data_IF_833831416473
#
_entry.id   IF_833831416473
#
_cell.length_a   1.000
_cell.length_b   1.000
_cell.length_c   1.000
_cell.angle_alpha   90.00
_cell.angle_beta   90.00
_cell.angle_gamma   90.00
#
_symmetry.space_group_name_H-M   'P 1'
#
loop_
_entity.id
_entity.type
_entity.pdbx_description
1 polymer ?
#
# COMPACT_ATOMS: atom_id res chain seq x y z
N UNK A 1 31.22 9.05 -29.37
CA UNK A 1 30.46 8.93 -27.63
C UNK A 1 30.11 10.40 -27.68
N UNK A 2 29.06 10.87 -28.07
CA UNK A 2 28.06 12.41 -28.31
C UNK A 2 27.40 11.77 -26.79
N UNK A 3 27.31 12.78 -26.21
CA UNK A 3 26.70 12.75 -24.52
C UNK A 3 25.23 13.29 -25.23
N UNK A 4 24.02 12.37 -25.30
CA UNK A 4 23.04 12.36 -25.53
C UNK A 4 22.78 13.95 -24.31
N UNK A 5 22.25 14.98 -24.71
CA UNK A 5 22.00 15.55 -23.77
C UNK A 5 20.27 15.44 -23.30
N UNK A 6 20.14 15.11 -22.29
CA UNK A 6 18.64 14.20 -21.77
C UNK A 6 18.13 15.84 -21.69
N UNK A 7 17.29 15.98 -22.92
CA UNK A 7 16.23 17.88 -22.31
C UNK A 7 15.24 16.83 -21.66
N UNK A 8 15.88 17.60 -20.03
CA UNK A 8 14.50 18.02 -19.50
C UNK A 8 13.03 17.12 -18.96
N UNK A 9 12.99 17.00 -18.29
CA UNK A 9 11.43 15.71 -17.92
C UNK A 9 10.63 17.33 -17.00
N UNK A 10 9.67 17.43 -18.23
CA UNK A 10 8.42 18.34 -18.05
C UNK A 10 7.32 16.99 -18.73
N UNK A 11 6.25 17.41 -17.30
CA UNK A 11 4.86 16.43 -17.55
C UNK A 11 5.03 16.40 -19.58
N UNK A 12 4.84 15.89 -19.97
CA UNK A 12 4.93 15.39 -21.42
C UNK A 12 3.09 16.45 -22.00
N UNK A 13 2.79 17.27 -22.64
CA UNK A 13 1.92 17.73 -23.26
C UNK A 13 0.36 17.14 -23.02
N UNK A 14 0.83 15.33 -23.15
CA UNK A 14 -0.56 14.48 -22.39
C UNK A 14 -0.45 14.16 -20.97
N UNK A 15 0.73 14.55 -20.00
CA UNK A 15 0.00 14.41 -18.65
C UNK A 15 -0.63 15.77 -18.53
N UNK A 16 -0.43 17.18 -18.94
CA UNK A 16 -1.33 17.93 -18.52
C UNK A 16 -2.43 18.68 -19.24
N UNK A 17 -2.51 18.13 -20.40
CA UNK A 17 -3.72 18.44 -21.29
C UNK A 17 -4.22 17.41 -21.66
N UNK A 18 -4.22 16.30 -21.45
CA UNK A 18 -4.51 14.89 -22.20
C UNK A 18 -5.16 14.43 -20.38
N UNK A 19 -4.39 13.99 -19.41
CA UNK A 19 -4.58 12.93 -18.79
C UNK A 19 -5.16 14.01 -17.76
N UNK A 20 -4.62 15.14 -17.11
CA UNK A 20 -5.10 15.86 -16.30
C UNK A 20 -4.50 15.51 -15.20
N UNK A 21 -3.03 14.91 -15.02
CA UNK A 21 -2.47 14.78 -13.92
C UNK A 21 -2.88 13.35 -13.14
N UNK A 22 -3.91 12.85 -13.69
CA UNK A 22 -4.63 11.68 -12.71
C UNK A 22 -3.46 10.55 -11.72
N UNK A 23 -2.65 10.37 -12.25
CA UNK A 23 -1.49 9.92 -11.54
C UNK A 23 -1.35 10.77 -10.55
N UNK A 24 -1.30 11.73 -10.20
CA UNK A 24 -1.00 12.95 -9.04
C UNK A 24 -2.18 13.42 -8.28
N UNK A 25 -3.30 13.05 -8.59
CA UNK A 25 -4.40 13.22 -7.57
C UNK A 25 -5.80 12.17 -7.69
N UNK A 26 -5.08 11.42 -6.65
CA UNK A 26 -4.14 11.44 -5.46
C UNK A 26 -3.13 10.50 -6.15
N UNK A 27 -1.62 10.51 -5.65
CA UNK A 27 -0.87 9.78 -6.20
C UNK A 27 -0.75 8.83 -4.99
N UNK A 28 -0.58 7.87 -5.85
CA UNK A 28 -0.48 6.30 -5.39
C UNK A 28 0.99 6.14 -4.92
N UNK A 29 1.17 5.93 -3.69
CA UNK A 29 2.12 5.55 -2.93
C UNK A 29 2.37 3.80 -2.50
N UNK A 30 2.67 2.84 -4.03
CA UNK A 30 2.43 1.22 -3.93
C UNK A 30 4.20 0.96 -3.35
N UNK A 31 3.83 0.24 -2.42
CA UNK A 31 5.04 -0.99 -2.21
C UNK A 31 4.55 -1.90 -1.62
N UNK A 32 5.12 -3.45 -2.44
CA UNK A 32 5.17 -4.77 -2.21
C UNK A 32 6.51 -5.13 -0.84
N UNK A 33 5.84 -5.79 0.07
CA UNK A 33 6.40 -6.47 1.11
C UNK A 33 6.01 -7.66 1.33
N UNK A 34 6.50 -8.66 1.58
CA UNK A 34 6.25 -10.02 2.46
C UNK A 34 6.15 -9.67 3.96
N UNK A 35 5.23 -10.37 4.65
CA UNK A 35 5.35 -10.62 6.22
C UNK A 35 5.20 -11.98 6.21
N UNK A 36 6.24 -12.61 6.92
CA UNK A 36 6.83 -13.80 7.20
C UNK A 36 6.05 -14.40 8.92
N UNK A 37 5.48 -15.40 9.18
CA UNK A 37 4.94 -15.36 10.28
C UNK A 37 4.79 -17.09 10.71
N UNK A 38 5.87 -17.53 11.87
CA UNK A 38 6.21 -18.83 12.85
C UNK A 38 4.99 -18.73 13.70
N UNK A 39 4.80 -20.22 13.67
CA UNK A 39 3.56 -20.57 14.40
C UNK A 39 1.87 -20.04 13.92
N UNK A 40 1.99 -19.81 12.31
CA UNK A 40 0.18 -19.10 11.85
C UNK A 40 0.02 -18.24 12.62
N UNK A 41 -1.44 -18.26 12.93
CA UNK A 41 -2.10 -16.77 13.24
C UNK A 41 -2.73 -17.22 15.05
N UNK A 42 -1.37 -18.27 15.70
CA UNK A 42 -1.89 -18.70 17.02
C UNK A 42 -2.45 -17.35 17.69
N UNK A 43 -1.41 -16.31 18.08
CA UNK A 43 -1.91 -14.91 18.03
C UNK A 43 -1.79 -13.99 17.61
N UNK A 44 -3.16 -13.76 17.34
CA UNK A 44 -3.78 -12.79 16.11
C UNK A 44 -3.52 -11.10 16.43
N UNK A 45 -3.39 -10.70 17.72
CA UNK A 45 -2.92 -9.87 18.25
C UNK A 45 -2.20 -9.24 17.41
N UNK A 46 -0.76 -10.23 17.67
CA UNK A 46 1.10 -10.18 17.79
C UNK A 46 0.92 -9.92 15.86
N UNK A 47 0.51 -10.83 15.50
CA UNK A 47 0.21 -10.74 13.74
C UNK A 47 -0.21 -9.40 13.43
N UNK A 48 -1.38 -8.94 13.62
CA UNK A 48 -1.87 -7.80 13.57
C UNK A 48 -1.02 -6.75 13.80
N UNK A 49 -0.13 -6.67 14.54
CA UNK A 49 0.47 -5.48 15.42
C UNK A 49 1.94 -5.66 14.26
N UNK A 50 2.46 -6.85 13.88
CA UNK A 50 3.32 -7.00 12.67
C UNK A 50 2.83 -6.38 11.57
N UNK A 51 2.05 -6.82 11.10
CA UNK A 51 1.22 -5.96 9.57
C UNK A 51 0.83 -4.47 9.96
N UNK A 52 0.60 -4.26 11.00
CA UNK A 52 0.11 -2.60 11.38
C UNK A 52 2.03 -2.22 11.10
N UNK A 53 2.58 -2.27 11.75
CA UNK A 53 4.23 -2.12 12.25
C UNK A 53 4.66 -1.77 10.45
N UNK A 54 4.20 -3.38 9.59
CA UNK A 54 4.67 -2.69 8.22
C UNK A 54 3.98 -1.90 7.06
N UNK A 55 3.13 -1.93 7.52
CA UNK A 55 1.98 -0.67 6.77
C UNK A 55 2.57 0.74 7.16
N UNK A 56 3.13 0.87 8.24
CA UNK A 56 3.15 2.11 9.08
C UNK A 56 5.07 2.39 8.67
N UNK A 57 5.45 1.33 8.44
CA UNK A 57 7.40 1.34 8.05
C UNK A 57 7.08 1.77 6.17
N UNK A 58 6.23 1.26 5.72
CA UNK A 58 5.82 1.70 4.23
C UNK A 58 5.62 3.34 4.18
N UNK A 59 4.59 3.42 4.48
CA UNK A 59 4.79 4.89 5.05
C UNK A 59 5.61 5.80 5.22
N UNK A 60 6.22 5.33 6.14
CA UNK A 60 7.20 6.25 6.64
C UNK A 60 8.32 6.57 5.19
N UNK A 61 8.90 4.92 4.82
CA UNK A 61 9.81 5.33 3.66
C UNK A 61 9.60 6.35 2.76
N UNK A 62 8.02 6.53 2.35
CA UNK A 62 7.26 6.96 1.40
C UNK A 62 7.35 8.38 1.81
N UNK A 63 6.97 9.13 3.00
CA UNK A 63 6.77 10.04 3.05
C UNK A 63 8.37 10.72 3.31
N UNK A 64 9.11 9.97 3.79
CA UNK A 64 10.67 11.01 3.73
C UNK A 64 11.46 10.77 2.25
N UNK A 65 11.01 10.08 1.60
CA UNK A 65 11.68 10.12 0.51
C UNK A 65 11.04 11.26 -0.69
N UNK A 66 9.95 11.65 -0.72
CA UNK A 66 9.24 12.03 -1.05
C UNK A 66 9.57 13.72 -0.65
N UNK A 67 10.32 14.75 -0.62
CA UNK A 67 10.91 15.68 -0.32
C UNK A 67 11.25 16.47 -1.21
N UNK A 68 11.25 17.80 -1.08
CA UNK A 68 12.39 18.73 -2.40
C UNK A 68 13.57 18.88 -2.00
N UNK A 69 14.00 18.77 -3.17
CA UNK A 69 15.80 18.96 -3.10
C UNK A 69 16.70 20.27 -2.41
N UNK A 70 15.58 21.50 -2.24
CA UNK A 70 16.21 22.38 -1.56
C UNK A 70 16.08 22.36 0.15
N UNK A 71 16.95 23.62 0.27
CA UNK A 71 17.36 23.85 1.76
C UNK A 71 16.38 24.91 2.14
N UNK A 72 15.36 24.29 3.51
CA UNK A 72 15.16 23.63 3.98
C UNK A 72 14.43 22.77 2.72
N UNK A 73 14.19 21.31 3.11
CA UNK A 73 13.72 20.52 2.52
C UNK A 73 11.82 20.35 2.97
N UNK A 74 11.30 20.56 2.04
CA UNK A 74 9.74 20.36 2.27
C UNK A 74 8.89 19.42 1.56
N UNK A 75 8.39 18.43 2.59
CA UNK A 75 7.62 16.78 2.13
C UNK A 75 6.24 17.63 1.11
N UNK A 76 6.36 16.87 0.50
CA UNK A 76 5.36 16.46 -1.02
C UNK A 76 4.12 15.71 -0.29
N UNK A 77 4.26 15.18 0.59
CA UNK A 77 3.25 14.66 1.33
C UNK A 77 2.43 14.63 2.56
N UNK A 78 1.49 14.73 2.99
CA UNK A 78 0.74 14.64 4.57
C UNK A 78 0.65 13.18 5.01
N UNK A 79 -0.71 13.04 5.84
CA UNK A 79 -1.09 12.10 5.87
C UNK A 79 -2.26 11.41 4.94
N UNK A 80 -1.71 9.91 4.31
CA UNK A 80 -2.93 9.69 3.31
C UNK A 80 -3.88 9.48 3.56
N UNK A 81 -5.27 9.88 2.25
CA UNK A 81 -7.00 10.09 2.72
C UNK A 81 -7.27 9.00 2.59
N UNK A 82 -6.37 8.01 2.06
CA UNK A 82 -7.08 6.21 2.10
C UNK A 82 -5.66 5.05 2.42
N UNK A 83 -5.99 4.34 2.75
CA UNK A 83 -4.72 3.13 3.23
C UNK A 83 -5.46 1.61 2.34
N UNK A 84 -5.08 1.26 1.53
CA UNK A 84 -5.15 0.25 0.52
C UNK A 84 -3.92 -0.53 1.19
N UNK A 85 -4.62 -2.13 1.60
CA UNK A 85 -3.61 -3.22 1.33
C UNK A 85 -3.71 -4.86 0.61
N UNK A 86 -3.41 -4.77 -0.43
CA UNK A 86 -4.07 -6.29 -1.06
C UNK A 86 -2.93 -7.27 -0.65
N UNK A 87 -3.88 -8.33 -0.26
CA UNK A 87 -3.33 -9.62 -0.19
C UNK A 87 -2.87 -10.23 -1.27
N UNK A 88 -1.83 -10.64 -2.03
CA UNK A 88 -1.07 -10.58 -3.52
C UNK A 88 -1.38 -11.91 -3.64
N UNK A 89 -0.60 -12.86 -2.39
CA UNK A 89 -0.19 -14.27 -2.73
C UNK A 89 -0.38 -14.90 -0.85
N UNK A 90 -0.95 -15.91 -0.68
CA UNK A 90 -0.46 -16.75 0.48
C UNK A 90 -0.23 -17.96 0.47
N UNK A 91 0.97 -18.38 1.00
CA UNK A 91 1.79 -19.71 1.10
C UNK A 91 1.59 -20.37 2.62
N UNK A 92 1.48 -21.33 2.70
CA UNK A 92 1.46 -21.70 4.10
C UNK A 92 2.57 -23.31 3.62
N UNK A 93 3.67 -23.41 4.72
CA UNK A 93 4.74 -24.18 4.89
C UNK A 93 4.88 -25.28 6.17
N UNK A 94 4.64 -26.35 6.52
CA UNK A 94 4.44 -26.46 7.64
C UNK A 94 3.28 -25.56 8.50
N UNK A 95 4.64 -24.63 9.84
CA UNK A 95 3.90 -23.82 10.90
C UNK A 95 4.06 -22.53 10.17
N UNK A 96 4.52 -22.28 8.91
CA UNK A 96 5.01 -20.65 8.52
C UNK A 96 4.12 -20.35 7.81
N UNK A 97 3.86 -19.28 7.67
CA UNK A 97 2.33 -18.64 6.53
C UNK A 97 3.14 -17.11 6.16
N UNK A 98 3.78 -17.23 5.24
CA UNK A 98 4.31 -16.20 3.98
C UNK A 98 3.13 -15.60 3.19
N UNK A 99 2.82 -14.34 3.62
CA UNK A 99 1.74 -13.05 2.69
C UNK A 99 2.75 -12.29 2.14
N UNK A 100 2.62 -11.85 0.57
CA UNK A 100 2.90 -10.69 0.27
C UNK A 100 1.74 -9.80 0.24
N UNK A 101 1.80 -8.52 0.39
CA UNK A 101 1.45 -7.60 0.62
C UNK A 101 1.47 -6.60 -0.42
N UNK A 102 0.73 -5.83 -0.84
CA UNK A 102 1.17 -4.79 -1.52
C UNK A 102 0.06 -3.47 -0.64
N UNK A 103 0.78 -2.53 -0.03
CA UNK A 103 0.45 -1.12 0.79
C UNK A 103 0.43 -0.36 -0.07
N UNK A 104 -0.88 0.01 -0.47
CA UNK A 104 -1.43 1.38 -1.19
C UNK A 104 -1.55 2.90 -0.72
N UNK A 105 -1.11 3.96 -0.81
CA UNK A 105 -1.68 4.95 0.40
C UNK A 105 -1.90 6.12 -0.78
N UNK A 106 -3.09 6.71 -0.57
CA UNK A 106 -3.62 7.84 -1.35
C UNK A 106 -3.18 8.77 -0.79
N UNK A 107 -2.24 9.75 -1.44
CA UNK A 107 -1.10 11.10 -1.06
C UNK A 107 -2.21 12.10 -1.84
N UNK A 108 -2.73 13.62 -1.22
CA UNK A 108 -2.61 14.45 -2.01
C UNK A 108 -1.46 15.35 -1.67
N UNK A 109 -0.78 15.92 -2.85
CA UNK A 109 0.45 16.78 -3.40
C UNK A 109 -0.12 18.00 -2.88
N UNK A 110 0.77 18.45 -1.46
CA UNK A 110 1.08 19.66 -1.07
C UNK A 110 0.99 20.82 -2.50
N UNK A 111 2.37 20.53 -3.34
CA UNK A 111 2.39 21.46 -4.33
C UNK A 111 1.59 21.24 -5.53
N UNK A 112 0.53 20.53 -5.62
CA UNK A 112 -0.61 19.87 -6.71
C UNK A 112 -1.59 21.04 -6.64
N UNK A 113 -1.85 22.37 -7.23
CA UNK A 113 -3.15 22.52 -7.09
C UNK A 113 -4.49 22.12 -7.40
N UNK A 114 -5.73 22.55 -7.45
CA UNK A 114 -6.95 21.58 -7.86
C UNK A 114 -7.34 21.35 -9.37
N UNK A 115 -6.42 22.43 -10.15
CA UNK A 115 -6.68 22.88 -11.55
C UNK A 115 -5.25 21.94 -12.22
N UNK A 116 -4.65 21.16 -11.17
CA UNK A 116 -3.69 20.18 -11.48
C UNK A 116 -2.10 21.20 -11.94
N UNK A 117 -2.39 22.39 -11.31
CA UNK A 117 -0.76 22.52 -11.72
C UNK A 117 0.00 22.29 -10.23
N UNK A 118 1.93 22.06 -11.15
CA UNK A 118 2.29 21.89 -9.90
C UNK A 118 3.46 23.36 -9.45
N UNK A 119 3.09 23.50 -8.49
CA UNK A 119 3.81 24.82 -7.98
C UNK A 119 5.82 24.33 -7.43
N UNK A 120 6.23 23.48 -7.80
CA UNK A 120 7.35 23.38 -7.39
C UNK A 120 7.90 22.94 -8.99
N UNK A 121 7.15 22.76 -10.38
CA UNK A 121 7.50 22.44 -11.41
C UNK A 121 8.68 23.72 -12.45
N UNK A 122 9.81 22.70 -12.75
CA UNK A 122 10.77 23.32 -13.31
C UNK A 122 10.37 24.71 -14.27
N UNK A 123 9.34 24.57 -14.85
CA UNK A 123 8.49 25.60 -15.28
C UNK A 123 8.28 27.36 -14.93
N UNK A 124 7.77 26.77 -13.47
CA UNK A 124 7.31 27.46 -12.47
C UNK A 124 8.66 28.29 -11.71
N UNK A 125 9.52 27.59 -10.97
CA UNK A 125 10.86 27.42 -10.20
C UNK A 125 12.27 27.96 -10.84
N UNK A 126 12.09 27.74 -12.63
CA UNK A 126 13.53 28.02 -12.93
C UNK A 126 14.68 27.03 -12.68
N UNK A 127 13.99 25.68 -11.68
CA UNK A 127 15.19 24.68 -11.50
C UNK A 127 14.14 23.31 -10.97
N UNK A 128 14.62 21.93 -11.17
CA UNK A 128 13.88 21.18 -10.84
C UNK A 128 14.08 20.32 -9.22
N UNK A 129 13.40 21.19 -8.45
CA UNK A 129 13.62 20.91 -6.88
C UNK A 129 12.60 19.98 -6.46
N UNK A 130 12.14 18.99 -7.45
CA UNK A 130 11.16 17.95 -7.33
C UNK A 130 11.70 16.63 -6.54
N UNK A 131 11.35 15.57 -6.10
CA UNK A 131 12.24 14.26 -5.70
C UNK A 131 12.23 13.46 -6.96
N UNK A 132 13.22 12.61 -7.18
CA UNK A 132 13.87 11.66 -8.28
C UNK A 132 12.75 11.01 -8.79
N UNK A 133 11.39 10.44 -8.07
CA UNK A 133 10.60 10.16 -8.85
C UNK A 133 9.47 11.21 -9.74
N UNK A 134 9.70 12.00 -9.06
CA UNK A 134 8.56 12.77 -10.10
C UNK A 134 9.45 13.72 -10.97
N UNK A 135 10.72 13.75 -11.08
CA UNK A 135 11.62 14.23 -12.25
C UNK A 135 11.64 12.55 -13.25
N UNK A 136 11.36 11.80 -13.02
CA UNK A 136 11.05 10.54 -14.39
C UNK A 136 9.89 10.33 -14.60
N UNK A 137 8.93 10.72 -14.07
CA UNK A 137 7.29 10.50 -14.05
C UNK A 137 6.97 10.99 -15.17
N UNK A 138 6.97 9.72 -16.49
CA UNK A 138 6.10 10.10 -17.54
C UNK A 138 7.34 10.09 -18.23
N UNK A 139 8.49 9.81 -18.02
CA UNK A 139 9.67 10.12 -19.33
C UNK A 139 9.26 9.23 -20.45
N UNK A 140 9.18 9.89 -21.51
CA UNK A 140 8.74 9.38 -22.77
C UNK A 140 9.65 7.93 -23.75
N UNK A 141 10.77 8.04 -22.93
CA UNK A 141 11.22 6.55 -23.41
C UNK A 141 11.48 5.72 -22.55
N UNK A 142 10.75 5.56 -21.37
CA UNK A 142 10.23 4.52 -20.23
C UNK A 142 9.72 3.28 -20.73
N UNK A 143 10.36 2.21 -20.70
CA UNK A 143 9.50 1.14 -21.15
C UNK A 143 8.63 0.44 -19.99
N UNK A 144 8.17 -0.92 -20.08
CA UNK A 144 7.56 -1.51 -18.96
C UNK A 144 8.24 -1.98 -18.17
N UNK A 145 8.10 -1.41 -16.66
CA UNK A 145 8.95 -1.76 -15.55
C UNK A 145 10.21 -1.12 -15.97
N UNK A 146 10.70 -0.08 -15.76
CA UNK A 146 11.07 1.03 -16.11
C UNK A 146 10.92 2.27 -15.14
N UNK A 147 11.39 2.80 -14.86
CA UNK A 147 11.08 4.03 -13.77
C UNK A 147 10.96 5.31 -14.65
N UNK A 148 9.64 5.74 -14.23
CA UNK A 148 8.60 6.83 -15.34
C UNK A 148 7.99 6.63 -16.32
N UNK A 149 7.84 5.19 -16.15
CA UNK A 149 6.87 4.22 -17.38
C UNK A 149 5.59 5.36 -16.86
N UNK A 150 5.07 5.21 -18.04
CA UNK A 150 3.71 5.62 -17.75
C UNK A 150 2.71 5.18 -19.61
N UNK A 151 1.92 4.29 -19.55
CA UNK A 151 1.24 3.52 -20.26
C UNK A 151 0.49 5.04 -21.15
N UNK A 152 -0.11 5.52 -20.38
CA UNK A 152 -0.64 6.75 -21.56
C UNK A 152 0.23 7.54 -22.26
N UNK A 153 1.52 7.75 -21.76
CA UNK A 153 2.53 8.11 -22.69
C UNK A 153 3.18 7.54 -23.91
N UNK A 154 3.23 6.37 -23.04
CA UNK A 154 3.45 4.81 -24.25
C UNK A 154 2.77 4.75 -25.10
N UNK A 155 1.24 4.67 -25.38
CA UNK A 155 0.19 4.61 -26.12
C UNK A 155 0.25 6.20 -26.66
N UNK A 156 0.65 7.26 -26.60
CA UNK A 156 0.32 8.54 -27.06
C UNK A 156 1.20 8.40 -28.17
N UNK A 157 3.09 7.74 -27.65
CA UNK A 157 4.05 7.68 -28.83
C UNK A 157 3.53 6.61 -29.71
N UNK A 158 2.38 6.08 -29.83
CA UNK A 158 1.49 5.40 -30.82
C UNK A 158 0.66 6.03 -32.00
N UNK A 159 0.35 7.25 -31.19
CA UNK A 159 -0.77 8.34 -32.49
C UNK A 159 -1.98 7.69 -32.19
N UNK A 160 -2.83 6.38 -31.74
CA UNK A 160 -3.52 5.96 -31.60
C UNK A 160 -4.79 7.14 -30.50
N UNK A 161 -5.30 7.68 -30.69
CA UNK A 161 -5.91 8.45 -30.00
C UNK A 161 -7.18 7.64 -29.33
N UNK A 162 -7.77 6.81 -29.47
CA UNK A 162 -8.64 5.44 -29.07
C UNK A 162 -8.04 4.45 -27.95
N UNK A 163 -6.58 4.40 -28.26
CA UNK A 163 -5.37 3.88 -27.23
C UNK A 163 -5.37 4.63 -26.06
N UNK A 164 -4.81 6.03 -26.07
CA UNK A 164 -4.37 7.20 -25.22
C UNK A 164 -6.07 7.18 -24.03
N UNK A 165 -7.34 7.17 -24.74
CA UNK A 165 -8.75 7.24 -23.86
C UNK A 165 -8.76 6.17 -23.41
N UNK A 166 -8.47 4.57 -23.59
CA UNK A 166 -8.55 3.48 -22.72
C UNK A 166 -7.82 3.40 -22.14
N UNK A 167 -6.39 4.22 -22.11
CA UNK A 167 -5.62 3.92 -21.19
C UNK A 167 -5.80 5.02 -19.54
N UNK A 168 -6.63 6.01 -20.05
CA UNK A 168 -6.73 7.22 -19.33
C UNK A 168 -7.71 6.66 -18.62
N UNK A 169 -8.86 5.83 -18.99
CA UNK A 169 -10.11 5.15 -18.32
C UNK A 169 -9.41 3.76 -17.42
N UNK A 170 -8.68 3.01 -17.94
CA UNK A 170 -8.20 2.16 -17.40
C UNK A 170 -7.32 2.40 -16.28
N UNK A 171 -6.62 3.60 -16.07
CA UNK A 171 -6.11 4.24 -14.92
C UNK A 171 -7.07 4.74 -14.19
N UNK A 172 -7.86 5.99 -14.58
CA UNK A 172 -9.03 6.28 -13.60
C UNK A 172 -9.80 5.06 -12.63
N UNK A 173 -10.26 4.00 -13.69
CA UNK A 173 -11.03 2.80 -12.91
C UNK A 173 -9.83 2.23 -12.07
N UNK A 174 -8.53 1.82 -11.73
CA UNK A 174 -7.79 1.27 -11.46
C UNK A 174 -8.15 2.59 -9.91
N UNK A 175 -7.60 3.71 -10.04
CA UNK A 175 -7.40 4.60 -9.11
C UNK A 175 -8.98 4.91 -8.30
N UNK A 176 -9.91 4.56 -8.78
CA UNK A 176 -11.31 4.96 -8.12
C UNK A 176 -11.51 3.25 -7.34
N UNK A 177 -11.34 2.67 -7.72
CA UNK A 177 -11.28 1.23 -7.23
C UNK A 177 -10.76 0.48 -5.78
N UNK A 178 -8.72 1.23 -5.84
CA UNK A 178 -8.49 1.43 -4.80
C UNK A 178 -8.94 2.33 -4.04
N UNK A 179 -9.43 3.34 -4.24
CA UNK A 179 -9.70 4.31 -3.36
C UNK A 179 -11.75 3.75 -3.03
N UNK A 180 -12.72 3.51 -3.49
CA UNK A 180 -13.54 2.77 -2.56
C UNK A 180 -13.26 1.56 -1.83
N UNK A 181 -11.95 0.53 -2.53
CA UNK A 181 -11.78 -0.55 -1.56
C UNK A 181 -10.78 0.02 -0.16
N UNK A 182 -10.56 1.50 -0.03
CA UNK A 182 -9.39 1.82 1.16
C UNK A 182 -10.16 2.26 1.95
N UNK A 183 -9.56 1.95 3.13
CA UNK A 183 -10.04 2.45 4.68
C UNK A 183 -9.49 3.73 5.02
N UNK A 184 -9.70 4.31 6.65
CA UNK A 184 -9.21 5.44 6.71
C UNK A 184 -8.07 5.41 7.47
N UNK A 185 -7.37 4.36 8.05
CA UNK A 185 -6.38 4.58 8.91
C UNK A 185 -5.89 3.10 8.33
N UNK A 186 -4.47 3.75 8.60
CA UNK A 186 -3.44 1.93 8.88
C UNK A 186 -3.89 0.53 9.73
N UNK A 187 -4.79 1.01 10.82
CA UNK A 187 -4.81 0.13 11.90
C UNK A 187 -6.07 -1.14 11.47
N UNK A 188 -7.52 -0.19 10.56
CA UNK A 188 -8.09 -0.66 9.70
C UNK A 188 -7.49 -1.44 8.52
N UNK A 189 -6.40 -0.92 8.35
CA UNK A 189 -5.99 -1.91 6.46
C UNK A 189 -5.40 -2.99 7.14
N UNK A 190 -4.87 -2.91 8.53
CA UNK A 190 -3.99 -4.72 8.74
C UNK A 190 -5.09 -4.96 9.15
N UNK A 191 -6.29 -4.44 10.50
CA UNK A 191 -7.48 -5.34 10.51
C UNK A 191 -8.34 -6.25 8.93
N UNK A 192 -8.30 -5.58 8.18
CA UNK A 192 -8.91 -5.88 7.12
C UNK A 192 -7.87 -7.15 6.50
N UNK A 193 -6.64 -7.12 6.77
CA UNK A 193 -5.37 -8.12 6.06
C UNK A 193 -5.67 -9.56 6.96
N UNK A 194 -6.23 -9.11 8.54
CA UNK A 194 -6.02 -10.11 9.43
C UNK A 194 -7.44 -10.56 9.03
N UNK A 195 -8.34 -10.36 8.76
CA UNK A 195 -9.77 -10.70 8.64
C UNK A 195 -9.64 -12.15 7.02
N UNK A 196 -8.85 -11.02 6.08
CA UNK A 196 -9.15 -12.27 5.12
C UNK A 196 -7.88 -12.85 5.26
N UNK A 197 -6.97 -12.99 5.99
CA UNK A 197 -5.92 -14.30 5.91
C UNK A 197 -5.99 -15.16 7.13
N UNK A 198 -7.19 -14.76 7.62
CA UNK A 198 -8.13 -16.21 8.96
C UNK A 198 -8.91 -16.68 7.46
N UNK A 199 -9.46 -15.90 7.27
CA UNK A 199 -10.83 -16.34 6.42
C UNK A 199 -10.15 -17.39 4.84
N UNK A 200 -8.95 -17.63 4.74
CA UNK A 200 -8.28 -18.21 3.54
C UNK A 200 -7.58 -19.02 4.99
N UNK A 201 -7.18 -19.10 6.04
CA UNK A 201 -6.47 -20.32 6.73
C UNK A 201 -7.64 -21.24 7.10
N UNK A 202 -9.10 -20.81 7.02
CA UNK A 202 -10.06 -21.36 7.49
C UNK A 202 -10.33 -22.50 7.06
N UNK A 203 -10.11 -22.30 5.41
CA UNK A 203 -10.40 -22.91 4.21
C UNK A 203 -9.42 -23.97 3.58
N UNK A 204 -7.70 -23.01 3.91
CA UNK A 204 -6.51 -23.91 3.43
C UNK A 204 -5.46 -24.54 4.15
N UNK A 205 -5.45 -24.10 5.41
CA UNK A 205 -4.77 -24.48 6.00
C UNK A 205 -5.31 -23.76 7.75
N UNK A 206 -6.27 -24.98 8.20
CA UNK A 206 -7.20 -24.35 9.25
C UNK A 206 -6.19 -24.80 11.18
N UNK A 207 -4.84 -25.65 10.87
CA UNK A 207 -3.82 -25.75 11.37
C UNK A 207 -3.24 -24.75 12.02
N UNK A 208 -3.29 -23.83 10.52
CA UNK A 208 -2.47 -22.31 11.53
C UNK A 208 -3.51 -20.98 11.64
N UNK A 209 -5.09 -21.67 12.41
CA UNK A 209 -5.94 -21.25 13.29
C UNK A 209 -5.30 -20.86 14.69
N UNK A 210 -5.77 -20.24 15.49
CA UNK A 210 -5.73 -20.52 17.41
C UNK A 210 -6.47 -21.10 17.28
N UNK A 211 -6.08 -22.57 18.14
CA UNK A 211 -6.81 -23.25 18.45
C UNK A 211 -7.19 -22.54 20.02
N UNK A 212 -8.60 -22.97 19.89
CA UNK A 212 -9.88 -22.29 20.88
C UNK A 212 -9.50 -23.28 22.08
N UNK A 213 -8.70 -22.88 23.19
CA UNK A 213 -8.48 -23.97 24.26
C UNK A 213 -9.84 -23.60 24.98
N UNK A 214 -10.59 -24.75 25.73
CA UNK A 214 -11.54 -24.34 26.16
C UNK A 214 -10.99 -23.53 27.58
N UNK A 215 -12.11 -22.69 28.11
CA UNK A 215 -11.22 -21.62 29.42
C UNK A 215 -11.02 -22.83 30.37
N UNK A 216 -10.05 -22.57 31.00
CA UNK A 216 -9.91 -23.34 32.39
C UNK A 216 -11.35 -22.78 33.07
N UNK A 217 -11.59 -24.00 33.86
CA UNK A 217 -12.32 -23.96 35.01
C UNK A 217 -12.07 -23.07 36.08
N UNK A 218 -12.87 -21.69 35.96
CA UNK A 218 -12.27 -20.98 37.09
C UNK A 218 -12.11 -21.87 38.26
N UNK A 219 -11.95 -21.10 39.36
CA UNK A 219 -11.29 -21.48 40.75
C UNK A 219 -12.71 -21.53 41.66
N UNK A 220 -13.94 -21.26 41.07
CA UNK A 220 -15.17 -20.73 41.92
C UNK A 220 -16.25 -22.00 41.35
N UNK A 221 -15.61 -22.64 39.54
CA UNK A 221 -16.27 -23.42 38.31
C UNK A 221 -16.71 -24.47 38.98
N UNK A 222 -17.74 -25.59 38.52
CA UNK A 222 -17.83 -27.14 39.05
C UNK A 222 -16.31 -27.82 38.35
N UNK A 223 -15.82 -28.39 39.07
CA UNK A 223 -14.82 -29.56 38.89
C UNK A 223 -15.37 -30.31 37.65
N UNK A 224 -14.41 -30.54 36.68
CA UNK A 224 -14.80 -31.44 35.86
C UNK A 224 -14.87 -33.14 35.99
N UNK A 225 -14.56 -33.52 37.08
CA UNK A 225 -14.48 -34.94 37.40
C UNK A 225 -15.96 -35.34 37.66
N UNK A 226 -16.87 -34.32 37.74
CA UNK A 226 -18.17 -34.84 37.92
C UNK A 226 -18.68 -34.97 39.50
N UNK A 227 -17.77 -34.13 40.46
CA UNK A 227 -17.54 -35.03 41.89
C UNK A 227 -18.62 -33.76 42.40
N UNK A 228 -19.77 -32.60 41.73
CA UNK A 228 -20.22 -31.46 41.58
C UNK A 228 -19.76 -30.33 42.66
N UNK A 229 -18.02 -30.27 43.11
CA UNK A 229 -17.74 -29.76 43.95
C UNK A 229 -16.55 -28.58 43.01
N UNK A 230 -16.43 -27.45 43.76
CA UNK A 230 -16.06 -26.30 43.15
C UNK A 230 -14.37 -26.71 42.39
N UNK A 231 -13.77 -25.99 41.41
CA UNK A 231 -12.39 -26.62 41.03
C UNK A 231 -11.43 -26.51 41.76
N UNK A 232 -11.08 -25.30 42.85
CA UNK A 232 -9.99 -25.11 44.10
C UNK A 232 -10.40 -26.03 44.92
N UNK A 233 -11.89 -26.69 44.67
CA UNK A 233 -11.62 -27.96 46.31
C UNK A 233 -10.89 -29.33 45.68
N UNK A 234 -11.31 -29.39 44.43
CA UNK A 234 -10.84 -31.09 44.20
C UNK A 234 -9.90 -30.76 43.11
N UNK A 235 -9.97 -30.44 41.74
CA UNK A 235 -8.48 -30.30 40.86
C UNK A 235 -8.03 -29.43 40.57
N UNK A 236 -8.33 -28.54 41.04
CA UNK A 236 -7.76 -27.38 40.80
C UNK A 236 -6.81 -26.67 42.23
N UNK A 237 -6.53 -27.70 43.30
CA UNK A 237 -5.38 -27.61 44.24
C UNK A 237 -3.95 -26.74 43.90
#
# INVERSE_FOLDING_TARGET
MAEVAQTKASFSAVCVERCGGICCDPWWGIISYPVVKEGGLENISVFRADVLKGIRARLQRITDAYKTSEAPQRPLFGTPEKYNVIVKDIRATGEVLTINLIAMFAFKCRFLSDDKSCSIHPSITGRDIRPPHCGWLGAPEARQGERGYCRIIDDAGSGDEAAIARAIEAERKASAKSLAEGVASAEEAAQKVVDTIRGWCATNSPNLLPVERPAEPGRNDPCWCGSGSKFKRCHGR
#
